data_IF_028348870099
#
_entry.id   IF_028348870099
#
_cell.length_a   1.000
_cell.length_b   1.000
_cell.length_c   1.000
_cell.angle_alpha   90.00
_cell.angle_beta   90.00
_cell.angle_gamma   90.00
#
_symmetry.space_group_name_H-M   'P 1'
#
loop_
_entity.id
_entity.type
_entity.pdbx_description
1 polymer ?
#
# COMPACT_ATOMS: atom_id res chain seq x y z
N UNK A 1 -27.69 -15.89 3.22
CA UNK A 1 -27.11 -14.85 4.08
C UNK A 1 -26.78 -15.49 5.56
N UNK A 2 -25.61 -16.30 5.29
CA UNK A 2 -24.54 -16.33 6.35
C UNK A 2 -23.30 -16.58 5.94
N UNK A 3 -22.49 -15.55 5.51
CA UNK A 3 -20.97 -16.09 4.87
C UNK A 3 -20.07 -15.38 5.90
N UNK A 4 -19.08 -16.25 6.23
CA UNK A 4 -17.71 -15.91 7.01
C UNK A 4 -16.99 -14.80 6.62
N UNK A 5 -16.90 -13.51 7.38
CA UNK A 5 -16.30 -12.01 6.60
C UNK A 5 -15.20 -12.15 7.95
N UNK A 6 -13.98 -12.06 7.03
CA UNK A 6 -13.14 -11.81 7.83
C UNK A 6 -12.38 -10.97 6.50
N UNK A 7 -11.83 -9.54 6.97
CA UNK A 7 -10.92 -8.87 6.49
C UNK A 7 -10.22 -8.03 7.38
N UNK A 8 -9.11 -7.81 6.89
CA UNK A 8 -7.88 -7.25 7.88
C UNK A 8 -8.11 -5.62 7.25
N UNK A 9 -8.60 -4.83 7.96
CA UNK A 9 -8.86 -3.62 7.70
C UNK A 9 -7.44 -2.92 8.10
N UNK A 10 -6.51 -3.27 8.68
CA UNK A 10 -4.92 -2.04 8.92
C UNK A 10 -4.08 -2.20 7.23
N UNK A 11 -4.85 -3.46 6.90
CA UNK A 11 -3.81 -3.58 5.70
C UNK A 11 -4.70 -3.01 4.43
N UNK A 12 -5.87 -2.82 4.52
CA UNK A 12 -6.48 -2.17 3.39
C UNK A 12 -6.16 -0.44 3.39
N UNK A 13 -6.30 0.00 4.87
CA UNK A 13 -5.73 1.34 4.96
C UNK A 13 -4.38 1.33 4.55
N UNK A 14 -3.77 0.82 5.01
CA UNK A 14 -2.61 0.79 4.00
C UNK A 14 -2.25 0.75 2.81
N UNK A 15 -3.13 0.13 2.32
CA UNK A 15 -3.06 -0.13 0.45
C UNK A 15 -3.58 1.71 0.35
N UNK A 16 -4.65 2.05 0.91
CA UNK A 16 -5.33 3.28 0.59
C UNK A 16 -4.32 4.15 0.62
N UNK A 17 -3.25 3.81 1.71
CA UNK A 17 -2.80 4.90 1.88
C UNK A 17 -1.52 4.79 1.26
N UNK A 18 -1.09 4.12 0.52
CA UNK A 18 0.02 4.18 -0.27
C UNK A 18 -0.38 5.01 -1.80
N UNK A 19 -2.11 4.35 -1.91
CA UNK A 19 -2.70 5.11 -2.99
C UNK A 19 -2.48 6.86 -2.85
N UNK A 20 -2.93 7.05 -1.51
CA UNK A 20 -3.17 8.99 -0.88
C UNK A 20 -1.65 9.36 -1.02
N UNK A 21 -0.80 8.72 -0.80
CA UNK A 21 0.96 8.95 -1.09
C UNK A 21 1.36 9.67 -2.59
N UNK A 22 0.89 9.14 -3.27
CA UNK A 22 1.13 9.21 -4.88
C UNK A 22 -0.11 10.15 -5.52
N UNK A 23 -1.42 10.59 -4.49
CA UNK A 23 -2.53 11.34 -4.95
C UNK A 23 -2.01 12.92 -4.80
N UNK A 24 -2.71 13.85 -5.61
CA UNK A 24 -2.76 15.33 -5.78
C UNK A 24 -4.05 16.08 -6.23
N UNK A 25 -4.06 17.05 -5.40
CA UNK A 25 -4.88 18.27 -5.52
C UNK A 25 -6.53 16.92 -5.17
N UNK A 26 -7.50 17.25 -6.26
CA UNK A 26 -9.06 16.91 -5.95
C UNK A 26 -8.49 14.67 -5.50
N UNK A 27 -8.15 14.71 -6.29
CA UNK A 27 -7.92 12.90 -5.60
C UNK A 27 -7.64 12.77 -4.52
N UNK A 28 -6.19 13.32 -3.93
CA UNK A 28 -5.52 13.25 -2.81
C UNK A 28 -7.13 13.67 -1.79
N UNK A 29 -7.48 14.77 -1.92
CA UNK A 29 -8.76 15.29 -1.31
C UNK A 29 -10.00 14.13 -1.19
N UNK A 30 -9.92 13.39 -2.19
CA UNK A 30 -11.18 12.54 -2.30
C UNK A 30 -10.74 11.62 -1.13
N UNK A 31 -9.50 10.82 -1.40
CA UNK A 31 -9.18 9.90 -1.12
C UNK A 31 -8.82 10.42 0.74
N UNK A 32 -8.48 11.05 1.12
CA UNK A 32 -8.36 11.60 2.52
C UNK A 32 -9.64 11.68 3.04
N UNK A 33 -10.77 12.10 2.88
CA UNK A 33 -12.10 12.63 3.27
C UNK A 33 -13.03 10.97 2.85
N UNK A 34 -12.81 10.34 1.56
CA UNK A 34 -13.27 9.30 1.61
C UNK A 34 -13.22 8.14 2.90
N UNK A 35 -12.03 7.82 2.93
CA UNK A 35 -11.32 7.25 4.11
C UNK A 35 -11.81 8.10 5.68
N UNK A 36 -12.30 9.08 5.75
CA UNK A 36 -12.54 9.80 7.09
C UNK A 36 -11.30 9.96 8.00
N UNK A 37 -10.02 9.91 7.27
CA UNK A 37 -8.87 10.95 7.95
C UNK A 37 -9.22 12.84 8.00
N UNK A 38 -9.72 12.69 7.89
CA UNK A 38 -10.55 14.67 7.74
C UNK A 38 -11.16 15.09 9.23
N UNK A 39 -11.29 13.68 9.88
CA UNK A 39 -11.92 13.60 11.49
C UNK A 39 -10.87 13.47 12.84
N UNK A 40 -9.99 13.45 11.91
CA UNK A 40 -8.40 13.01 12.81
C UNK A 40 -7.25 13.57 12.54
N UNK A 41 -7.06 14.24 11.32
CA UNK A 41 -6.43 14.34 11.02
C UNK A 41 -6.09 16.15 10.27
N UNK A 42 -5.22 16.83 10.01
CA UNK A 42 -5.74 18.28 9.14
C UNK A 42 -5.23 18.26 8.05
N UNK A 43 -4.27 17.21 7.30
CA UNK A 43 -3.54 17.02 6.09
C UNK A 43 -2.94 15.50 6.10
N UNK A 44 -3.04 14.97 4.63
CA UNK A 44 -2.49 14.17 4.34
C UNK A 44 -1.04 13.47 4.75
N UNK A 45 -0.11 14.31 4.83
CA UNK A 45 1.18 14.28 5.54
C UNK A 45 1.08 13.93 7.31
N UNK A 46 -0.11 14.20 7.75
CA UNK A 46 0.06 13.85 9.21
C UNK A 46 -0.40 12.79 9.06
N UNK A 47 -1.61 12.16 7.97
CA UNK A 47 -1.78 10.71 8.07
C UNK A 47 -0.49 9.98 8.12
N UNK A 48 0.24 10.28 6.74
CA UNK A 48 1.31 9.64 6.23
C UNK A 48 2.51 9.75 7.63
N UNK A 49 3.14 10.88 8.20
CA UNK A 49 3.68 10.35 9.84
C UNK A 49 3.17 9.31 10.82
N UNK A 50 1.79 9.39 11.23
CA UNK A 50 0.72 8.43 11.88
C UNK A 50 1.32 6.84 11.44
N UNK A 51 0.98 6.39 10.26
CA UNK A 51 0.83 5.59 9.40
C UNK A 51 2.59 4.92 9.83
N UNK A 52 3.68 5.73 9.16
CA UNK A 52 5.33 5.78 9.62
C UNK A 52 5.20 5.11 10.51
N UNK A 53 4.79 5.76 12.10
CA UNK A 53 5.24 5.61 13.26
C UNK A 53 4.85 4.41 13.62
N UNK A 54 3.23 3.95 13.56
CA UNK A 54 2.42 2.96 13.60
C UNK A 54 3.20 1.75 12.71
N UNK A 55 3.74 1.73 11.98
CA UNK A 55 4.22 0.69 11.28
C UNK A 55 5.32 0.45 11.86
N UNK A 56 6.55 1.23 11.66
CA UNK A 56 7.77 1.28 13.05
C UNK A 56 7.60 0.61 14.05
N UNK A 57 6.79 1.40 14.62
CA UNK A 57 6.04 0.41 16.34
C UNK A 57 5.89 -0.92 16.17
N UNK A 58 5.51 -1.40 15.29
CA UNK A 58 4.48 -2.74 14.68
C UNK A 58 6.08 -3.78 14.54
N UNK A 59 6.81 -3.29 13.87
CA UNK A 59 7.64 -3.92 13.66
C UNK A 59 8.89 -4.60 14.47
N UNK A 60 8.79 -3.04 15.24
CA UNK A 60 9.37 -3.09 17.10
C UNK A 60 8.89 -3.99 17.58
N UNK A 61 7.52 -4.11 17.65
CA UNK A 61 6.69 -5.25 18.28
C UNK A 61 6.63 -6.67 18.24
N UNK A 62 6.41 -6.89 16.49
CA UNK A 62 6.64 -8.21 16.29
C UNK A 62 8.00 -8.86 16.26
N UNK A 63 9.20 -8.41 16.17
CA UNK A 63 10.74 -8.60 16.51
C UNK A 63 10.80 -8.91 18.44
N UNK A 64 10.10 -8.32 18.75
CA UNK A 64 10.70 -8.53 20.58
C UNK A 64 9.46 -9.62 20.93
N UNK A 65 8.00 -9.92 20.64
CA UNK A 65 6.97 -10.63 20.97
C UNK A 65 6.20 -11.82 20.01
N UNK A 66 6.72 -11.54 18.81
CA UNK A 66 6.09 -12.59 17.89
C UNK A 66 7.49 -13.15 16.84
N UNK A 67 8.01 -14.49 16.94
CA UNK A 67 8.51 -15.06 15.65
C UNK A 67 7.64 -15.02 14.25
N UNK A 68 7.57 -14.04 13.32
CA UNK A 68 7.05 -13.98 12.18
C UNK A 68 5.51 -14.48 11.92
N UNK A 69 4.47 -14.17 12.63
CA UNK A 69 3.28 -14.13 12.16
C UNK A 69 2.81 -13.13 11.09
N UNK A 70 2.71 -12.20 11.21
CA UNK A 70 1.79 -10.90 10.64
C UNK A 70 3.13 -10.39 9.27
N UNK A 71 3.18 -10.99 8.30
CA UNK A 71 3.19 -10.11 6.91
C UNK A 71 2.12 -9.41 5.88
N UNK A 72 2.76 -7.99 6.29
CA UNK A 72 1.74 -7.40 5.77
C UNK A 72 2.63 -7.02 4.29
N UNK A 73 2.43 -7.93 3.42
CA UNK A 73 2.69 -6.98 1.89
C UNK A 73 2.05 -6.65 0.88
N UNK A 74 2.19 -5.21 0.67
CA UNK A 74 1.46 -4.37 -0.49
C UNK A 74 2.49 -4.49 -1.64
N UNK A 75 1.99 -4.40 -2.89
CA UNK A 75 2.37 -4.61 -4.07
C UNK A 75 1.78 -3.73 -4.99
N UNK A 76 1.94 -2.78 -5.99
CA UNK A 76 2.17 -1.87 -6.81
C UNK A 76 2.27 -2.67 -8.29
N UNK A 77 1.39 -2.96 -8.96
CA UNK A 77 1.75 -3.00 -10.26
C UNK A 77 0.78 -1.88 -10.95
N UNK A 78 1.34 -1.36 -12.31
CA UNK A 78 1.87 -0.21 -13.18
C UNK A 78 1.83 -0.54 -14.45
N UNK A 79 1.20 0.24 -15.06
CA UNK A 79 0.80 -0.53 -16.35
C UNK A 79 2.58 -0.09 -17.33
N UNK A 80 3.12 -0.50 -18.00
CA UNK A 80 4.26 -0.51 -18.42
C UNK A 80 3.46 0.37 -19.77
N UNK A 81 3.91 1.56 -20.00
CA UNK A 81 3.54 2.61 -21.42
C UNK A 81 4.54 3.86 -21.53
N UNK A 82 5.07 4.10 -22.25
CA UNK A 82 5.99 5.41 -22.30
C UNK A 82 4.77 6.47 -21.44
N UNK A 83 5.99 7.09 -21.01
CA UNK A 83 5.58 8.53 -19.63
C UNK A 83 4.56 8.33 -18.70
N UNK A 84 3.91 6.30 -18.27
CA UNK A 84 3.49 6.27 -17.12
C UNK A 84 4.14 5.67 -16.44
N UNK A 85 5.50 5.62 -16.01
CA UNK A 85 6.74 5.19 -15.23
C UNK A 85 6.37 5.99 -13.46
N UNK A 86 6.61 5.03 -12.44
CA UNK A 86 6.55 5.54 -11.40
C UNK A 86 7.77 6.41 -10.94
N UNK A 87 7.05 7.43 -10.52
CA UNK A 87 8.77 8.85 -9.95
C UNK A 87 9.57 7.88 -8.87
N UNK A 88 10.92 8.35 -9.60
CA UNK A 88 11.45 7.09 -8.52
C UNK A 88 11.65 7.51 -6.70
N UNK A 89 10.95 8.62 -6.70
CA UNK A 89 10.92 9.26 -5.24
C UNK A 89 9.71 8.48 -4.69
N UNK A 90 8.81 8.43 -5.27
CA UNK A 90 7.08 7.54 -5.10
C UNK A 90 7.72 6.47 -4.87
N UNK A 91 8.39 5.80 -5.55
CA UNK A 91 8.86 3.88 -5.15
C UNK A 91 10.08 4.16 -4.09
N UNK A 92 10.63 5.12 -3.86
CA UNK A 92 11.38 5.34 -2.68
C UNK A 92 10.78 5.26 -1.40
N UNK A 93 9.95 6.41 -1.73
CA UNK A 93 9.05 6.24 -0.71
C UNK A 93 8.30 5.17 -0.59
N UNK A 94 7.52 4.01 -1.08
CA UNK A 94 6.70 3.28 -1.00
C UNK A 94 7.41 1.98 -0.06
N UNK A 95 8.81 2.20 -0.77
CA UNK A 95 9.67 0.81 -0.57
C UNK A 95 9.88 1.03 0.84
N UNK A 96 10.66 1.99 1.26
CA UNK A 96 11.55 2.86 2.59
C UNK A 96 10.04 2.39 3.91
N UNK A 97 8.73 3.11 3.63
CA UNK A 97 7.99 3.43 4.93
C UNK A 97 7.22 2.08 4.81
N UNK A 98 6.19 1.86 3.66
CA UNK A 98 5.32 0.68 3.58
C UNK A 98 5.59 -0.71 3.46
N UNK A 99 7.34 -1.06 2.89
CA UNK A 99 7.74 -2.26 2.40
C UNK A 99 7.27 -2.44 1.13
N UNK A 100 6.59 -1.70 0.56
CA UNK A 100 5.45 -1.84 -0.89
C UNK A 100 6.55 -2.21 -2.11
N UNK A 101 6.46 -3.21 -2.63
CA UNK A 101 7.19 -2.90 -4.08
C UNK A 101 5.89 -2.65 -5.00
N UNK A 102 6.84 -1.47 -6.20
CA UNK A 102 6.19 -1.21 -7.00
C UNK A 102 7.21 -1.84 -8.38
N UNK A 103 6.05 -2.75 -9.38
CA UNK A 103 6.33 -3.22 -10.41
C UNK A 103 6.06 -2.75 -11.50
N UNK A 104 6.60 -2.76 -12.48
CA UNK A 104 5.90 -2.16 -13.89
C UNK A 104 5.72 -3.67 -14.86
N UNK A 105 4.68 -3.89 -15.84
CA UNK A 105 4.14 -4.50 -16.92
C UNK A 105 3.34 -4.39 -17.42
N UNK A 106 3.53 -4.52 -18.97
CA UNK A 106 2.47 -4.60 -19.61
C UNK A 106 0.72 -5.33 -19.38
N UNK A 107 -0.11 -4.69 -19.10
CA UNK A 107 -1.35 -5.76 -18.60
C UNK A 107 -1.46 -6.09 -19.45
N UNK A 108 -1.50 -5.72 -20.92
CA UNK A 108 -2.40 -5.91 -22.60
C UNK A 108 -1.21 -7.07 -22.66
N UNK A 109 0.20 -7.07 -22.65
CA UNK A 109 0.57 -8.43 -23.44
C UNK A 109 1.44 -9.48 -22.36
N UNK A 110 0.78 -8.86 -21.04
CA UNK A 110 1.87 -9.77 -19.79
C UNK A 110 0.82 -10.40 -19.29
N UNK A 111 -0.86 -10.59 -19.46
CA UNK A 111 -1.73 -10.94 -18.50
C UNK A 111 -1.26 -12.08 -18.13
N UNK A 112 -1.36 -13.24 -18.75
CA UNK A 112 -0.98 -14.38 -18.11
C UNK A 112 0.34 -14.94 -16.80
N UNK A 113 1.35 -14.45 -17.50
CA UNK A 113 2.58 -14.19 -16.65
C UNK A 113 2.32 -12.91 -15.52
N UNK A 114 1.66 -11.99 -15.65
CA UNK A 114 1.08 -11.01 -14.57
C UNK A 114 0.53 -11.64 -13.35
N UNK A 115 -0.59 -12.37 -13.98
CA UNK A 115 -1.36 -12.88 -13.05
C UNK A 115 -0.63 -14.70 -11.92
N UNK A 116 0.28 -15.32 -12.83
CA UNK A 116 1.40 -15.87 -12.42
C UNK A 116 2.54 -15.12 -11.06
N UNK A 117 2.70 -14.28 -11.82
CA UNK A 117 4.04 -13.20 -10.81
C UNK A 117 3.34 -12.69 -9.37
N UNK A 118 2.02 -12.29 -9.71
CA UNK A 118 0.93 -11.51 -8.48
C UNK A 118 0.79 -12.87 -7.38
N UNK A 119 0.16 -14.08 -8.00
CA UNK A 119 -0.13 -14.80 -7.32
C UNK A 119 1.22 -15.51 -6.61
N UNK A 120 2.67 -15.31 -7.02
CA UNK A 120 3.79 -16.11 -6.47
C UNK A 120 4.80 -15.34 -6.10
N UNK A 121 4.37 -14.06 -5.94
CA UNK A 121 4.62 -12.37 -4.88
C UNK A 121 3.93 -12.90 -3.71
N UNK A 122 2.60 -13.35 -3.76
CA UNK A 122 2.26 -13.20 -2.14
C UNK A 122 2.67 -14.70 -1.88
N UNK A 123 2.99 -15.53 -2.23
CA UNK A 123 3.61 -16.77 -1.29
C UNK A 123 4.63 -17.10 -0.65
N UNK A 124 5.82 -15.55 -0.67
CA UNK A 124 7.09 -15.41 -0.24
C UNK A 124 7.29 -14.70 1.02
#
# INVERSE_FOLDING_TARGET
PMKNVFVFSFSILTSLNIALTGATNKTEKELFEGVGYNRGFLNSDDVYLFFTELLAEYEKFESKFYSRSLKIANRLLIHKKNHYEAKVEYRKKLLDFYKAEVNEASLLTEKMQLSKRVMNGLMK
#
